data_IF_917013422244
#
_entry.id   IF_917013422244
#
_cell.length_a   1.000
_cell.length_b   1.000
_cell.length_c   1.000
_cell.angle_alpha   90.00
_cell.angle_beta   90.00
_cell.angle_gamma   90.00
#
_symmetry.space_group_name_H-M   'P 1'
#
loop_
_entity.id
_entity.type
_entity.pdbx_description
1 polymer ?
#
# COMPACT_ATOMS: atom_id res chain seq x y z
N UNK A 1 5.35 19.63 6.64
CA UNK A 1 6.24 17.97 6.02
C UNK A 1 6.86 17.91 5.52
N UNK A 2 7.53 16.33 5.67
CA UNK A 2 8.55 15.73 4.94
C UNK A 2 8.71 15.55 3.41
N UNK A 3 9.80 15.66 2.86
CA UNK A 3 9.39 14.98 1.19
C UNK A 3 9.58 13.93 1.41
N UNK A 4 8.85 12.77 0.95
CA UNK A 4 9.25 11.45 1.14
C UNK A 4 10.09 11.34 -0.21
N UNK A 5 11.07 9.99 -0.06
CA UNK A 5 12.24 9.30 -0.74
C UNK A 5 11.79 8.19 -1.02
N UNK A 6 11.03 7.75 -2.43
CA UNK A 6 11.21 5.94 -2.59
C UNK A 6 12.44 5.57 -2.47
N UNK A 7 12.26 4.08 -1.38
CA UNK A 7 12.94 3.53 -1.16
C UNK A 7 12.78 2.47 -1.46
N UNK A 8 14.07 1.23 -1.94
CA UNK A 8 13.48 0.35 -2.97
C UNK A 8 13.82 -0.78 -1.96
N UNK A 9 14.15 -0.67 -0.37
CA UNK A 9 13.97 -1.78 0.28
C UNK A 9 12.41 -1.83 0.99
N UNK A 10 11.79 -0.81 1.37
CA UNK A 10 10.49 -0.57 1.36
C UNK A 10 9.83 -1.24 0.09
N UNK A 11 9.91 -1.17 -0.77
CA UNK A 11 9.61 -1.46 -2.28
C UNK A 11 9.44 -2.80 -2.43
N UNK A 12 10.81 -3.33 -1.78
CA UNK A 12 10.83 -5.24 -1.76
C UNK A 12 10.10 -5.67 -0.56
N UNK A 13 9.62 -4.82 0.23
CA UNK A 13 9.20 -5.44 1.91
C UNK A 13 7.50 -5.09 0.91
N UNK A 14 6.92 -4.44 0.63
CA UNK A 14 5.84 -3.69 -0.06
C UNK A 14 5.42 -5.19 -1.36
N UNK A 15 6.52 -5.38 -2.21
CA UNK A 15 6.67 -6.54 -3.29
C UNK A 15 6.11 -8.23 -2.39
N UNK A 16 6.71 -8.24 -1.49
CA UNK A 16 6.44 -9.99 -0.63
C UNK A 16 5.36 -9.40 0.02
N UNK A 17 4.66 -8.26 0.27
CA UNK A 17 3.64 -8.44 0.69
C UNK A 17 2.37 -9.05 -0.44
N UNK A 18 2.74 -8.05 -1.49
CA UNK A 18 1.90 -7.79 -2.40
C UNK A 18 1.85 -9.14 -3.15
N UNK A 19 2.72 -9.96 -3.56
CA UNK A 19 2.71 -11.19 -3.72
C UNK A 19 2.25 -12.41 -3.08
N UNK A 20 1.62 -12.49 -1.55
CA UNK A 20 0.73 -13.33 -0.89
C UNK A 20 -0.65 -13.40 -1.67
N UNK A 21 -1.21 -12.45 -2.39
CA UNK A 21 -2.19 -12.46 -2.63
C UNK A 21 -3.33 -12.77 -1.60
N UNK A 22 -3.19 -12.34 -0.49
CA UNK A 22 -4.09 -12.04 0.61
C UNK A 22 -5.12 -11.28 0.58
N UNK A 23 -4.87 -10.04 -0.35
CA UNK A 23 -5.95 -9.13 0.04
C UNK A 23 -5.83 -8.31 1.16
N UNK A 24 -4.87 -8.56 2.28
CA UNK A 24 -5.09 -7.96 4.12
C UNK A 24 -3.37 -7.34 4.08
N UNK A 25 -3.82 -6.55 5.04
CA UNK A 25 -2.03 -6.05 5.80
C UNK A 25 -1.13 -6.82 6.24
N UNK A 26 -0.37 -7.09 5.61
CA UNK A 26 0.73 -7.94 6.54
C UNK A 26 0.53 -7.67 7.61
N UNK A 27 1.53 -9.09 8.51
CA UNK A 27 1.84 -8.60 9.86
C UNK A 27 3.17 -7.84 10.08
N UNK A 28 2.70 -7.12 11.17
CA UNK A 28 3.82 -6.37 11.41
C UNK A 28 5.54 -6.43 11.41
N UNK A 29 5.31 -7.89 12.31
CA UNK A 29 7.01 -8.66 12.06
C UNK A 29 7.18 -9.14 10.91
N UNK A 30 6.94 -8.82 9.51
CA UNK A 30 7.37 -8.57 8.34
C UNK A 30 7.27 -7.56 7.96
N UNK A 31 7.19 -6.53 8.20
CA UNK A 31 7.50 -5.54 8.06
C UNK A 31 8.04 -4.36 9.11
N UNK A 32 9.41 -5.13 10.11
CA UNK A 32 9.75 -3.95 11.11
C UNK A 32 9.93 -2.44 10.71
N UNK A 33 9.10 -1.82 11.58
CA UNK A 33 9.36 0.09 11.33
C UNK A 33 8.54 0.31 10.10
N UNK A 34 7.74 -0.28 9.09
CA UNK A 34 6.85 0.19 8.36
C UNK A 34 5.50 0.22 8.61
N UNK A 35 4.71 1.39 8.23
CA UNK A 35 3.46 0.90 8.24
C UNK A 35 2.76 0.42 6.33
N UNK A 36 1.57 0.12 6.77
CA UNK A 36 1.11 0.06 5.12
C UNK A 36 -0.22 0.41 5.23
N UNK A 37 -0.51 0.22 3.85
CA UNK A 37 -1.63 0.73 3.35
C UNK A 37 -2.23 -0.41 2.01
N UNK A 38 -3.17 -1.11 2.33
CA UNK A 38 -3.60 -2.71 1.57
C UNK A 38 -4.89 -2.01 0.82
N UNK A 39 -4.58 -2.09 -0.62
CA UNK A 39 -6.26 -2.23 -1.58
C UNK A 39 -6.37 -2.66 -2.34
N UNK A 40 -7.57 -3.49 -2.86
CA UNK A 40 -7.55 -4.40 -3.43
C UNK A 40 -8.56 -3.77 -4.30
N UNK A 41 -8.32 -3.91 -5.76
CA UNK A 41 -9.30 -3.61 -6.94
C UNK A 41 -10.00 -4.50 -7.76
N UNK A 42 -11.09 -5.27 -7.64
CA UNK A 42 -11.92 -5.77 -8.37
C UNK A 42 -12.21 -5.55 -9.56
N UNK A 43 -11.60 -4.35 -10.32
CA UNK A 43 -12.11 -4.08 -11.89
C UNK A 43 -10.63 -4.58 -12.61
N UNK A 44 -10.67 -5.95 -12.92
CA UNK A 44 -9.57 -6.68 -13.63
C UNK A 44 -9.48 -6.32 -15.31
N UNK A 45 -10.39 -5.00 -15.58
CA UNK A 45 -10.03 -4.64 -17.17
C UNK A 45 -9.03 -3.42 -17.03
N UNK A 46 -8.73 -3.03 -16.04
CA UNK A 46 -7.67 -2.16 -15.50
C UNK A 46 -6.45 -2.86 -16.05
N UNK A 47 -5.26 -1.76 -16.26
CA UNK A 47 -3.84 -2.10 -16.39
C UNK A 47 -3.27 -2.21 -14.99
N UNK A 48 -2.08 -2.76 -14.69
CA UNK A 48 -1.52 -2.63 -14.01
C UNK A 48 -1.38 -0.85 -13.08
N UNK A 49 -1.11 -0.17 -14.04
CA UNK A 49 -0.59 1.17 -13.44
C UNK A 49 -1.96 2.14 -13.61
N UNK A 50 -3.03 1.86 -13.88
CA UNK A 50 -4.68 2.30 -13.55
C UNK A 50 -4.80 1.95 -12.22
N UNK A 51 -4.50 0.37 -11.95
CA UNK A 51 -4.71 -0.36 -10.52
C UNK A 51 -3.84 0.66 -9.84
N UNK A 52 -2.72 0.66 -9.97
CA UNK A 52 -1.87 1.40 -9.21
C UNK A 52 -2.07 2.96 -8.49
N UNK A 53 -2.61 3.89 -9.65
CA UNK A 53 -3.09 4.85 -9.38
C UNK A 53 -4.18 4.93 -8.72
N UNK A 54 -5.32 4.01 -8.97
CA UNK A 54 -6.72 4.19 -8.23
C UNK A 54 -6.44 3.77 -6.69
N UNK A 55 -5.34 2.88 -6.57
CA UNK A 55 -4.93 1.85 -5.04
C UNK A 55 -4.65 3.19 -4.21
N UNK A 56 -3.93 3.89 -4.79
CA UNK A 56 -3.30 5.10 -4.11
C UNK A 56 -4.28 6.36 -3.45
N UNK A 57 -5.44 6.23 -4.03
CA UNK A 57 -6.64 7.59 -4.08
C UNK A 57 -7.95 7.26 -3.89
N UNK A 58 -7.92 5.31 -3.37
CA UNK A 58 -9.25 5.35 -2.73
C UNK A 58 -9.90 5.95 -1.77
N UNK A 59 -10.68 6.76 -1.71
CA UNK A 59 -11.67 6.99 -0.52
C UNK A 59 -11.46 5.43 0.59
N UNK A 60 -11.29 5.22 1.50
CA UNK A 60 -11.45 4.32 2.15
C UNK A 60 -12.54 5.27 3.45
N UNK A 61 -13.61 5.39 3.22
CA UNK A 61 -14.75 6.36 3.86
C UNK A 61 -15.58 5.68 3.91
N UNK A 62 -16.82 5.39 5.14
CA UNK A 62 -16.44 5.71 6.66
C UNK A 62 -16.47 4.68 7.61
N UNK A 63 -17.14 3.29 6.66
CA UNK A 63 -17.63 2.36 7.32
C UNK A 63 -16.21 1.05 7.85
N UNK A 64 -15.16 1.35 7.68
CA UNK A 64 -14.22 0.88 7.75
C UNK A 64 -12.98 1.75 8.88
N UNK A 65 -13.22 1.12 10.68
CA UNK A 65 -12.63 1.96 11.34
C UNK A 65 -10.45 1.45 10.69
N UNK A 66 -10.69 1.34 10.23
CA UNK A 66 -8.95 1.59 9.51
C UNK A 66 -8.84 2.77 8.59
N UNK A 67 -7.48 3.03 9.35
CA UNK A 67 -7.30 4.69 9.24
C UNK A 67 -7.25 4.93 7.86
N UNK A 68 -7.38 6.14 7.18
CA UNK A 68 -7.83 6.51 5.77
C UNK A 68 -6.12 6.36 5.09
N UNK A 69 -6.46 6.03 4.07
CA UNK A 69 -4.76 5.35 3.27
C UNK A 69 -4.20 7.00 3.75
N UNK A 70 -4.58 7.74 2.88
CA UNK A 70 -4.59 9.48 3.26
C UNK A 70 -3.42 9.42 4.39
N UNK A 71 -3.82 9.10 5.60
CA UNK A 71 -3.38 9.67 6.50
C UNK A 71 -2.35 8.90 7.05
N UNK A 72 -1.29 7.76 6.59
CA UNK A 72 0.00 6.94 6.85
C UNK A 72 0.13 7.97 5.71
N UNK A 73 -0.10 8.59 4.40
CA UNK A 73 0.95 9.27 3.21
C UNK A 73 1.32 10.74 3.69
N UNK A 74 0.25 11.60 4.32
CA UNK A 74 0.24 12.63 4.81
C UNK A 74 0.99 12.65 6.71
N UNK A 75 0.99 11.32 6.77
CA UNK A 75 1.80 11.22 8.06
C UNK A 75 3.60 12.30 8.53
N UNK A 76 2.99 12.84 9.23
CA UNK A 76 4.97 13.92 9.34
C UNK A 76 5.76 13.40 8.92
N UNK A 77 6.36 12.13 10.07
CA UNK A 77 7.34 11.60 10.33
C UNK A 77 8.03 10.76 9.11
N UNK A 78 6.78 10.22 8.63
CA UNK A 78 7.01 9.26 7.11
C UNK A 78 7.47 10.29 5.63
N UNK A 79 8.93 9.17 5.95
CA UNK A 79 9.90 9.81 4.62
C UNK A 79 10.34 8.56 3.58
N UNK A 80 10.08 7.85 3.95
CA UNK A 80 10.23 6.54 3.03
C UNK A 80 9.21 5.86 2.30
N UNK A 81 8.76 5.60 1.22
CA UNK A 81 7.96 4.80 0.97
C UNK A 81 8.15 3.71 -0.57
N UNK A 82 7.44 2.76 -0.64
CA UNK A 82 7.91 2.09 -1.37
C UNK A 82 6.43 1.30 -1.72
N UNK A 83 6.21 1.00 -2.77
CA UNK A 83 4.86 -0.08 -3.34
C UNK A 83 5.09 -0.70 -4.41
N UNK A 84 4.16 -1.43 -4.03
CA UNK A 84 3.64 -2.53 -5.15
C UNK A 84 2.72 -3.04 -5.45
N UNK A 85 2.39 -3.58 -7.07
CA UNK A 85 0.75 -3.83 -7.43
C UNK A 85 0.94 -5.69 -7.88
N UNK A 86 0.05 -6.62 -7.36
CA UNK A 86 0.02 -7.83 -7.72
C UNK A 86 -1.39 -7.75 -8.87
N UNK A 87 -1.33 -8.67 -9.84
CA UNK A 87 -2.30 -9.01 -10.53
C UNK A 87 -2.73 -10.53 -9.45
N UNK A 88 -3.77 -10.94 -8.90
CA UNK A 88 -4.41 -11.45 -8.26
C UNK A 88 -5.48 -12.34 -8.62
N UNK A 89 -5.56 -13.75 -8.60
CA UNK A 89 -7.26 -14.48 -9.12
C UNK A 89 -8.12 -13.08 -8.72
N UNK A 90 -8.96 -12.72 -9.39
CA UNK A 90 -10.02 -11.42 -9.37
C UNK A 90 -9.85 -10.05 -8.94
N UNK A 91 -9.10 -10.07 -8.27
CA UNK A 91 -8.16 -8.90 -7.80
C UNK A 91 -6.74 -8.52 -7.87
N UNK A 92 -6.40 -6.63 -8.32
CA UNK A 92 -5.31 -6.65 -8.26
C UNK A 92 -5.26 -5.92 -6.85
N UNK A 93 -4.00 -6.44 -6.30
CA UNK A 93 -3.68 -6.35 -4.85
C UNK A 93 -2.51 -5.45 -5.11
N UNK A 94 -2.58 -3.86 -4.78
CA UNK A 94 -1.73 -2.82 -4.22
C UNK A 94 -1.44 -2.48 -2.62
N UNK A 95 -0.41 -2.31 -2.52
CA UNK A 95 0.53 -2.32 -1.08
C UNK A 95 1.28 -1.18 -1.48
N UNK A 96 1.54 -0.21 -0.45
CA UNK A 96 2.30 0.70 -0.01
C UNK A 96 2.54 0.99 1.53
N UNK A 97 3.85 0.98 1.62
CA UNK A 97 4.31 1.22 2.86
C UNK A 97 5.52 1.88 3.19
N UNK A 98 5.34 2.42 4.44
CA UNK A 98 5.55 3.95 5.00
C UNK A 98 6.47 3.90 5.98
N UNK A 99 7.84 4.41 6.20
CA UNK A 99 8.91 4.38 6.99
C UNK A 99 9.25 5.90 7.78
N UNK A 100 9.74 6.13 8.88
CA UNK A 100 9.96 4.76 10.07
C UNK A 100 8.55 4.65 10.92
N UNK A 101 7.05 5.40 10.35
CA UNK A 101 5.84 5.22 11.16
C UNK A 101 5.70 6.11 12.26
#
# INVERSE_FOLDING_TARGET
>A
MQKMVYDCAVEASAIRSANTCTGQLSPPSTRPGLKENDNNIKDMSLTPEEAAEKGLFIKKYPDSPSKPVMLQMAWHNNVRLGCAVKKCSGFYFVVCQYGPG
#
